data_IF_661445074195
#
_entry.id   IF_661445074195
#
_cell.length_a   1.000
_cell.length_b   1.000
_cell.length_c   1.000
_cell.angle_alpha   90.00
_cell.angle_beta   90.00
_cell.angle_gamma   90.00
#
_symmetry.space_group_name_H-M   'P 1'
#
loop_
_entity.id
_entity.type
_entity.pdbx_description
1 polymer ?
#
# COMPACT_ATOMS: atom_id res chain seq x y z
N UNK A 1 -0.01 12.70 -20.89
CA UNK A 1 -0.97 12.14 -19.71
C UNK A 1 -0.73 10.65 -20.24
N UNK A 2 0.78 9.80 -18.92
CA UNK A 2 0.88 8.56 -19.25
C UNK A 2 0.31 8.05 -17.72
N UNK A 3 -0.59 7.04 -18.46
CA UNK A 3 -1.48 6.41 -17.88
C UNK A 3 -0.04 4.97 -16.86
N UNK A 4 0.49 5.47 -16.02
CA UNK A 4 0.81 3.93 -15.31
C UNK A 4 0.54 3.96 -14.09
N UNK A 5 -0.16 2.65 -14.18
CA UNK A 5 -0.54 1.42 -13.83
C UNK A 5 0.51 0.62 -13.51
N UNK A 6 0.29 0.18 -12.55
CA UNK A 6 1.54 -0.87 -11.87
C UNK A 6 1.05 -2.31 -12.94
N UNK A 7 2.47 -2.43 -13.42
CA UNK A 7 2.53 -3.50 -14.59
C UNK A 7 1.22 -4.95 -14.14
N UNK A 8 0.66 -4.77 -15.37
CA UNK A 8 -0.46 -5.70 -14.84
C UNK A 8 -0.34 -7.15 -15.47
N UNK A 9 1.37 -7.33 -15.66
CA UNK A 9 1.52 -8.68 -15.89
C UNK A 9 2.16 -9.16 -14.52
N UNK A 10 3.07 -8.77 -14.30
CA UNK A 10 3.79 -8.68 -12.22
C UNK A 10 2.43 -8.43 -11.65
N UNK A 11 1.87 -7.48 -11.29
CA UNK A 11 0.13 -7.79 -10.44
C UNK A 11 -0.03 -8.94 -10.66
N UNK A 12 -0.80 -9.39 -12.01
CA UNK A 12 -1.20 -10.83 -11.54
C UNK A 12 -0.44 -11.84 -10.80
N UNK A 13 1.04 -12.26 -11.04
CA UNK A 13 1.55 -13.42 -10.82
C UNK A 13 2.00 -12.46 -9.17
N UNK A 14 2.42 -11.27 -8.61
CA UNK A 14 3.03 -11.06 -7.25
C UNK A 14 1.79 -11.19 -6.28
N UNK A 15 2.57 -11.79 -4.97
CA UNK A 15 1.90 -12.25 -3.95
C UNK A 15 1.80 -10.63 -3.14
N UNK A 16 1.61 -10.69 -2.05
CA UNK A 16 1.12 -9.63 -1.33
C UNK A 16 2.78 -9.56 -0.85
N UNK A 17 3.50 -11.07 -0.08
CA UNK A 17 5.12 -9.98 -0.17
C UNK A 17 5.80 -9.09 -0.81
N UNK A 18 5.65 -9.58 -2.15
CA UNK A 18 6.03 -9.05 -3.05
C UNK A 18 5.88 -7.60 -3.41
N UNK A 19 4.90 -7.11 -3.17
CA UNK A 19 4.03 -6.02 -3.39
C UNK A 19 5.03 -5.08 -2.16
N UNK A 20 5.06 -5.55 -1.06
CA UNK A 20 4.95 -5.20 0.67
C UNK A 20 6.78 -4.80 0.31
N UNK A 21 7.49 -5.46 -0.37
CA UNK A 21 8.84 -5.47 -0.79
C UNK A 21 9.12 -4.03 -1.95
N UNK A 22 8.26 -4.25 -2.42
CA UNK A 22 8.49 -2.91 -4.06
C UNK A 22 7.70 -2.14 -2.93
N UNK A 23 6.89 -1.81 -2.10
CA UNK A 23 6.59 -0.51 -1.36
C UNK A 23 7.61 -0.29 -0.63
N UNK A 24 8.60 -0.98 -0.01
CA UNK A 24 9.42 -0.43 0.72
C UNK A 24 10.65 0.05 0.27
N UNK A 25 10.89 -0.50 -1.07
CA UNK A 25 12.09 -0.28 -2.20
C UNK A 25 11.40 1.38 -2.84
N UNK A 26 10.35 1.36 -3.08
CA UNK A 26 9.92 2.45 -3.57
C UNK A 26 10.02 3.89 -2.45
N UNK A 27 9.71 3.44 -1.49
CA UNK A 27 10.14 4.82 -0.30
C UNK A 27 11.35 4.52 0.59
N UNK A 28 12.25 3.95 -0.02
CA UNK A 28 13.48 4.02 0.00
C UNK A 28 13.83 3.27 1.58
N UNK A 29 13.36 2.13 2.48
CA UNK A 29 13.43 1.72 3.88
C UNK A 29 13.70 0.29 3.40
N UNK A 30 14.46 -0.29 4.58
CA UNK A 30 14.48 -1.76 4.65
C UNK A 30 12.66 -2.27 4.51
N UNK A 31 12.72 -3.68 3.80
CA UNK A 31 11.39 -3.98 4.11
C UNK A 31 11.24 -4.47 5.83
N UNK A 32 9.76 -4.41 5.62
CA UNK A 32 9.66 -4.88 7.13
C UNK A 32 9.39 -6.51 7.43
N UNK A 33 9.74 -6.92 8.25
CA UNK A 33 9.51 -8.11 8.49
C UNK A 33 7.80 -8.99 8.68
N UNK A 34 7.44 -9.82 7.50
CA UNK A 34 6.65 -10.22 7.53
C UNK A 34 6.02 -11.13 8.58
N UNK A 35 5.09 -11.00 9.51
CA UNK A 35 4.71 -12.33 10.45
C UNK A 35 4.13 -13.47 9.63
N UNK A 36 4.15 -14.18 9.97
CA UNK A 36 3.60 -16.26 9.73
C UNK A 36 2.19 -15.87 10.01
N UNK A 37 1.38 -15.15 8.84
CA UNK A 37 0.04 -15.17 9.00
C UNK A 37 -0.66 -14.23 8.27
N UNK A 38 -0.19 -14.04 6.59
CA UNK A 38 -0.63 -13.42 5.49
C UNK A 38 -1.24 -11.85 5.39
N UNK A 39 -0.83 -11.29 6.30
CA UNK A 39 -1.09 -9.87 7.09
C UNK A 39 0.30 -9.38 6.69
N UNK A 40 -0.23 -8.21 5.94
CA UNK A 40 1.01 -7.06 5.88
C UNK A 40 1.13 -6.56 6.74
N UNK A 41 1.99 -6.05 7.30
CA UNK A 41 3.19 -5.26 8.45
C UNK A 41 2.07 -3.73 8.33
N UNK A 42 0.82 -3.73 9.66
CA UNK A 42 0.82 -2.23 9.36
C UNK A 42 1.86 -1.10 9.37
N UNK A 43 3.07 -1.71 10.31
CA UNK A 43 4.46 -1.14 9.77
C UNK A 43 4.69 -0.22 8.29
N UNK A 44 4.01 -1.24 7.33
CA UNK A 44 4.04 -0.51 5.96
C UNK A 44 3.66 0.62 5.65
N UNK A 45 2.36 0.83 6.18
CA UNK A 45 1.31 2.04 5.60
C UNK A 45 1.93 2.87 6.74
N UNK A 46 2.82 2.93 7.90
CA UNK A 46 3.18 4.07 8.84
C UNK A 46 4.44 4.76 7.97
N UNK A 47 5.60 3.73 7.84
CA UNK A 47 6.25 4.09 6.79
C UNK A 47 6.20 4.90 5.76
N UNK A 48 5.10 4.34 5.21
CA UNK A 48 4.77 5.31 3.49
C UNK A 48 4.02 6.89 3.84
N UNK A 49 3.08 6.75 5.30
CA UNK A 49 2.91 8.08 5.79
C UNK A 49 4.42 8.99 6.38
N UNK A 50 4.91 8.31 6.95
CA UNK A 50 6.24 9.47 7.41
C UNK A 50 6.99 9.68 6.01
N UNK A 51 7.18 8.49 5.33
CA UNK A 51 8.45 9.09 4.34
C UNK A 51 8.10 9.71 3.00
N UNK A 52 6.49 9.94 3.27
CA UNK A 52 6.40 10.85 1.99
C UNK A 52 5.15 12.01 2.35
N UNK A 53 5.39 12.00 3.62
CA UNK A 53 4.68 13.51 4.73
C UNK A 53 3.46 13.70 4.57
N UNK A 54 2.52 12.21 4.65
CA UNK A 54 0.93 12.64 4.28
C UNK A 54 0.17 12.71 5.40
N UNK A 55 0.53 13.36 6.68
CA UNK A 55 0.28 13.71 7.93
C UNK A 55 -1.29 13.25 8.21
N UNK A 56 -1.60 11.85 7.86
CA UNK A 56 -2.75 10.68 8.01
C UNK A 56 -2.04 10.34 9.73
N UNK A 57 -3.57 10.54 10.80
CA UNK A 57 -3.29 10.01 11.66
C UNK A 57 -2.77 8.59 12.08
N UNK A 58 -1.92 8.03 12.75
CA UNK A 58 -1.29 6.87 12.89
C UNK A 58 -2.21 5.98 14.08
N UNK A 59 -3.59 6.64 14.45
CA UNK A 59 -4.22 5.44 15.52
C UNK A 59 -4.77 4.81 14.82
N UNK A 60 -5.61 5.33 13.39
CA UNK A 60 -6.13 4.44 12.38
C UNK A 60 -5.84 2.76 12.12
N UNK A 61 -6.70 2.20 12.35
CA UNK A 61 -6.79 1.20 11.60
C UNK A 61 -5.61 0.81 10.46
N UNK A 62 -4.97 -0.39 9.90
CA UNK A 62 -4.37 -0.88 8.99
C UNK A 62 -5.40 -0.36 7.43
N UNK A 63 -6.76 -1.13 7.45
CA UNK A 63 -7.53 -0.44 6.36
C UNK A 63 -7.63 0.96 6.12
N UNK A 64 -7.97 1.36 6.91
CA UNK A 64 -8.31 2.93 7.19
C UNK A 64 -6.56 3.80 6.89
N UNK A 65 -5.45 3.41 7.36
CA UNK A 65 -4.40 3.83 7.21
C UNK A 65 -3.83 3.83 5.38
N UNK A 66 -4.26 2.34 4.95
CA UNK A 66 -4.19 2.49 3.53
C UNK A 66 -4.77 2.73 2.78
N UNK A 67 -6.34 2.96 2.73
CA UNK A 67 -7.60 4.01 2.61
C UNK A 67 -7.09 5.74 2.10
N UNK A 68 -6.41 6.16 3.69
CA UNK A 68 -6.46 7.34 3.65
C UNK A 68 -4.83 7.72 2.28
N UNK A 69 -3.78 6.48 2.13
CA UNK A 69 -2.47 7.06 1.51
C UNK A 69 -2.95 7.09 0.43
N UNK A 70 -4.32 5.92 -0.42
CA UNK A 70 -4.74 5.96 -2.08
C UNK A 70 -5.73 7.06 -2.01
N UNK A 71 -6.57 7.40 -1.13
CA UNK A 71 -6.97 8.57 -1.10
C UNK A 71 -6.30 9.80 -1.17
N UNK A 72 -5.48 9.95 -0.60
CA UNK A 72 -4.15 10.86 -0.42
C UNK A 72 -3.91 11.15 -2.24
N UNK A 73 -3.61 10.16 -3.11
CA UNK A 73 -3.39 10.48 -4.39
C UNK A 73 -4.15 10.61 -5.28
N UNK A 74 -4.98 11.30 -4.49
CA UNK A 74 -6.90 11.32 -5.44
C UNK A 74 -7.54 10.44 -6.31
N UNK A 75 -7.47 9.10 -6.15
CA UNK A 75 -7.86 7.95 -6.14
C UNK A 75 -8.83 7.36 -4.94
N UNK A 76 -10.00 6.52 -5.71
CA UNK A 76 -11.04 6.49 -4.67
C UNK A 76 -10.95 4.81 -3.80
N UNK A 77 -11.10 4.82 -2.61
CA UNK A 77 -10.79 3.04 -2.08
C UNK A 77 -12.00 2.27 -2.64
N UNK A 78 -11.88 0.77 -3.10
CA UNK A 78 -12.66 0.19 -3.50
C UNK A 78 -13.23 -1.00 -2.27
N UNK A 79 -14.35 -1.04 -1.79
CA UNK A 79 -14.94 -1.77 -0.75
C UNK A 79 -13.90 -3.33 -1.03
N UNK A 80 -13.73 -3.74 -1.82
CA UNK A 80 -12.92 -5.21 -2.17
C UNK A 80 -11.12 -5.06 -1.65
N UNK A 81 -10.86 -3.64 -1.53
CA UNK A 81 -9.40 -3.47 -0.69
C UNK A 81 -9.22 -3.98 0.79
N UNK A 82 -10.28 -3.93 1.61
CA UNK A 82 -10.20 -4.44 2.58
C UNK A 82 -11.17 -5.45 2.75
N UNK A 83 -10.47 -6.41 3.44
CA UNK A 83 -11.88 -7.95 4.11
C UNK A 83 -12.06 -7.17 5.34
N UNK A 84 -13.72 -8.13 5.88
CA UNK A 84 -14.11 -7.60 7.33
C UNK A 84 -13.35 -8.32 8.42
N UNK A 85 -11.96 -8.53 8.06
CA UNK A 85 -11.06 -9.34 9.30
C UNK A 85 -10.43 -7.67 9.68
N UNK A 86 -10.16 -6.59 8.93
CA UNK A 86 -9.44 -5.64 9.05
C UNK A 86 -7.33 -5.61 8.64
N UNK A 87 -8.26 -6.44 7.27
CA UNK A 87 -6.79 -6.71 6.11
C UNK A 87 -6.90 -6.31 5.01
N UNK A 88 -5.90 -5.59 4.44
CA UNK A 88 -5.59 -5.13 3.09
C UNK A 88 -5.73 -6.28 2.07
N UNK A 89 -6.51 -6.62 1.07
CA UNK A 89 -6.22 -7.61 0.18
C UNK A 89 -5.29 -7.18 -0.68
N UNK A 90 -4.82 -8.12 -1.72
CA UNK A 90 -4.07 -7.82 -2.64
C UNK A 90 -4.20 -6.67 -3.19
N UNK A 91 -5.26 -6.91 -4.18
CA UNK A 91 -5.81 -5.36 -4.83
C UNK A 91 -5.46 -4.44 -4.32
N UNK A 92 -6.04 -4.14 -2.56
CA UNK A 92 -5.89 -2.68 -1.87
C UNK A 92 -4.28 -2.27 -1.75
N UNK A 93 -3.25 -3.21 -1.42
CA UNK A 93 -1.71 -3.28 -1.63
C UNK A 93 -1.31 -2.72 -3.00
N UNK A 94 -1.87 -3.13 -4.39
CA UNK A 94 -1.84 -2.81 -5.73
C UNK A 94 -1.98 -1.38 -5.53
N UNK A 95 -3.36 -0.66 -5.36
CA UNK A 95 -3.69 0.64 -4.64
C UNK A 95 -2.28 1.25 -4.33
N UNK A 96 -2.23 0.96 -3.15
CA UNK A 96 -1.40 1.37 -2.38
C UNK A 96 0.25 1.74 -3.29
N UNK A 97 0.42 0.93 -3.66
CA UNK A 97 1.58 1.01 -4.25
C UNK A 97 1.51 1.69 -5.44
N UNK A 98 0.27 1.83 -6.39
CA UNK A 98 0.45 3.05 -7.65
C UNK A 98 0.09 4.32 -7.03
N UNK A 99 -0.38 4.27 -5.42
CA UNK A 99 -0.61 6.23 -4.69
C UNK A 99 0.94 6.37 -4.38
N UNK A 100 1.62 5.21 -4.12
CA UNK A 100 2.83 5.55 -3.87
C UNK A 100 3.77 6.03 -4.63
N UNK A 101 3.70 5.45 -5.45
CA UNK A 101 4.35 5.88 -7.03
C UNK A 101 3.77 7.04 -7.72
N UNK A 102 2.94 7.41 -7.22
CA UNK A 102 2.06 9.10 -8.03
C UNK A 102 2.42 9.79 -7.20
N UNK A 103 3.42 10.06 -6.23
CA UNK A 103 3.71 10.83 -5.03
C UNK A 103 5.35 10.99 -5.36
N UNK A 104 6.37 10.32 -6.17
CA UNK A 104 7.69 10.20 -6.11
C UNK A 104 7.87 10.01 -7.83
N UNK A 105 6.90 10.83 -8.66
CA UNK A 105 6.98 11.31 -10.10
C UNK A 105 7.92 13.24 -9.77
#
# INVERSE_FOLDING_TARGET
MSLRHVDVMWAQGARKLDIVYELAHEIGVPPPPMFTGSTEPRTIFVLINDRLGLGIDERLGKPDLARCIVEASGESWHPDYASRGATVTKPGLLAVLDAVRYFLV
#
